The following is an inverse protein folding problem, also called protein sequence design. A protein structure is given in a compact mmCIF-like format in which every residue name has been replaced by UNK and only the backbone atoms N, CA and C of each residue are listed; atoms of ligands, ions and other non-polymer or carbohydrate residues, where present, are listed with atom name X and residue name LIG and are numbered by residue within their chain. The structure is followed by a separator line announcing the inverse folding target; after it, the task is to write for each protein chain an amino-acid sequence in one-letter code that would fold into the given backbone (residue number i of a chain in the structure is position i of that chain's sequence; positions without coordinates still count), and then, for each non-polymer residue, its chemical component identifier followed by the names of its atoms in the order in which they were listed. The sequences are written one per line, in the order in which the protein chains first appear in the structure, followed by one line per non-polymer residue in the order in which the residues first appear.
data_IF_020645379920
#
_entry.id   IF_020645379920
#
_cell.length_a   1.000
_cell.length_b   1.000
_cell.length_c   1.000
_cell.angle_alpha   90.00
_cell.angle_beta   90.00
_cell.angle_gamma   90.00
#
_symmetry.space_group_name_H-M   'P 1'
#
loop_
_entity.id
_entity.type
_entity.pdbx_description
1 polymer ?
#
# COMPACT_ATOMS: atom_id res chain seq x y z
N UNK A 1 -3.13 30.09 16.15
CA UNK A 1 -3.96 28.59 16.54
C UNK A 1 -4.07 28.61 15.52
N UNK A 2 -3.11 27.77 14.60
CA UNK A 2 -3.31 27.39 12.94
C UNK A 2 -2.48 25.94 12.89
N UNK A 3 -3.69 25.20 12.82
CA UNK A 3 -2.96 23.68 12.63
C UNK A 3 -2.68 23.53 11.63
N UNK A 4 -1.15 23.36 11.78
CA UNK A 4 -0.08 23.28 10.58
C UNK A 4 -0.15 21.34 10.98
N UNK A 5 -1.36 20.55 10.79
CA UNK A 5 -1.33 19.21 10.11
C UNK A 5 -0.84 19.20 8.81
N UNK A 6 0.32 18.53 9.17
CA UNK A 6 1.07 18.72 7.93
C UNK A 6 0.64 16.83 7.41
N UNK A 7 -0.65 17.13 6.49
CA UNK A 7 -0.92 15.80 6.05
C UNK A 7 0.69 15.29 5.43
N UNK A 8 1.50 14.64 6.25
CA UNK A 8 2.27 13.64 5.20
C UNK A 8 1.53 12.81 4.09
N UNK A 9 1.72 13.77 3.34
CA UNK A 9 1.28 12.05 1.92
C UNK A 9 2.01 11.29 1.84
N UNK A 10 1.17 10.37 2.66
CA UNK A 10 1.91 8.59 2.34
C UNK A 10 2.20 8.67 1.20
N UNK A 11 1.97 8.68 0.10
CA UNK A 11 2.04 8.61 -1.01
C UNK A 11 3.27 9.28 -1.60
N UNK A 12 3.50 10.48 -1.05
CA UNK A 12 4.54 11.34 -1.69
C UNK A 12 5.56 10.96 -0.96
N UNK A 13 5.74 9.76 0.06
CA UNK A 13 7.09 9.33 1.01
C UNK A 13 8.03 7.72 0.33
N UNK A 14 6.54 7.16 -0.50
CA UNK A 14 6.72 5.97 -1.45
C UNK A 14 6.85 6.01 -2.89
N UNK A 15 6.29 7.47 -3.25
CA UNK A 15 6.18 7.22 -4.89
C UNK A 15 7.55 8.37 -5.27
N UNK A 16 8.57 8.01 -4.85
CA UNK A 16 9.98 8.44 -5.77
C UNK A 16 10.58 7.37 -6.54
N UNK A 17 9.73 6.53 -6.73
CA UNK A 17 10.40 5.45 -7.57
C UNK A 17 9.51 5.48 -8.98
N UNK A 18 10.13 6.03 -10.15
CA UNK A 18 9.56 6.32 -11.28
C UNK A 18 8.74 5.30 -11.62
N UNK A 19 7.44 5.09 -11.72
CA UNK A 19 6.53 3.61 -12.42
C UNK A 19 5.42 4.42 -13.06
N UNK A 20 5.80 3.99 -14.16
CA UNK A 20 5.00 4.32 -15.42
C UNK A 20 3.63 3.07 -15.65
N UNK A 21 2.47 4.18 -15.96
CA UNK A 21 0.96 3.34 -16.07
C UNK A 21 0.23 3.88 -14.86
N UNK A 22 -0.22 5.05 -14.51
CA UNK A 22 -1.76 5.05 -13.60
C UNK A 22 -2.31 3.80 -13.63
N UNK A 23 -2.47 2.93 -12.51
CA UNK A 23 -3.44 1.77 -11.86
C UNK A 23 -4.38 2.34 -12.16
N UNK A 24 -5.55 2.69 -13.32
CA UNK A 24 -6.65 3.14 -12.88
C UNK A 24 -7.91 1.78 -12.17
N UNK A 25 -8.03 2.40 -10.98
CA UNK A 25 -8.67 2.15 -9.62
C UNK A 25 -9.64 2.91 -10.17
N UNK A 26 -11.25 2.20 -9.71
CA UNK A 26 -12.18 3.20 -9.52
C UNK A 26 -11.77 3.77 -7.81
N UNK A 27 -12.93 4.81 -7.76
CA UNK A 27 -12.81 5.47 -6.38
C UNK A 27 -12.92 4.60 -4.94
N UNK A 28 -13.76 3.03 -5.16
CA UNK A 28 -13.69 2.99 -4.04
C UNK A 28 -12.44 1.77 -3.64
N UNK A 29 -11.78 1.69 -4.62
CA UNK A 29 -10.69 0.49 -4.92
C UNK A 29 -9.65 1.45 -4.41
N UNK A 30 -9.46 2.84 -5.13
CA UNK A 30 -8.30 3.29 -4.18
C UNK A 30 -8.40 3.38 -3.18
N UNK A 31 -9.23 3.79 -2.53
CA UNK A 31 -9.74 4.07 -1.16
C UNK A 31 -9.03 2.96 -0.34
N UNK A 32 -9.66 2.04 -0.69
CA UNK A 32 -8.90 0.62 -0.03
C UNK A 32 -7.73 0.49 -0.26
N UNK A 33 -7.13 0.52 -1.19
CA UNK A 33 -6.02 0.00 -1.11
C UNK A 33 -4.89 1.48 -0.62
N UNK A 34 -5.39 2.81 -0.74
CA UNK A 34 -4.59 3.60 0.28
C UNK A 34 -4.76 3.12 1.83
N UNK A 35 -5.96 2.52 2.70
CA UNK A 35 -6.14 2.55 3.92
C UNK A 35 -5.54 1.30 3.93
N UNK A 36 -5.08 0.25 3.30
CA UNK A 36 -4.30 -0.77 3.46
C UNK A 36 -2.63 -0.51 3.21
N UNK A 37 -2.48 0.29 2.34
CA UNK A 37 -1.18 0.99 2.60
C UNK A 37 -0.79 1.69 4.20
N UNK A 38 -1.75 2.71 4.10
CA UNK A 38 -1.70 3.42 5.52
C UNK A 38 -1.44 2.07 6.81
N UNK A 39 -2.50 1.13 7.15
CA UNK A 39 -2.34 0.23 7.69
C UNK A 39 -0.66 -0.65 7.63
N UNK A 40 -0.47 -0.77 7.07
CA UNK A 40 1.05 -1.18 6.59
C UNK A 40 2.13 -0.24 7.51
N UNK A 41 2.03 0.79 6.73
CA UNK A 41 2.90 1.93 7.22
C UNK A 41 2.96 2.67 8.66
N UNK A 42 1.84 2.21 9.49
CA UNK A 42 1.33 2.68 11.17
C UNK A 42 1.64 1.02 11.28
N UNK A 43 2.20 -0.06 11.34
CA UNK A 43 2.20 -1.12 12.01
C UNK A 43 3.62 -0.83 13.09
N UNK A 44 2.68 -1.37 14.08
CA UNK A 44 4.10 -1.30 15.39
C UNK A 44 5.20 -2.27 15.48
N UNK A 45 4.59 -3.74 14.89
CA UNK A 45 5.23 -4.76 15.05
C UNK A 45 5.47 -5.32 14.21
N UNK A 46 6.29 -6.49 13.24
CA UNK A 46 6.55 -6.67 12.41
C UNK A 46 5.21 -8.05 12.00
N UNK A 47 4.77 -8.41 13.36
CA UNK A 47 3.77 -9.34 12.98
C UNK A 47 2.50 -8.84 13.09
N UNK A 48 2.15 -7.56 13.31
CA UNK A 48 1.24 -6.60 12.92
C UNK A 48 1.53 -6.24 10.91
N UNK A 49 2.67 -5.55 11.39
CA UNK A 49 2.90 -5.18 9.07
C UNK A 49 2.73 -6.97 8.58
N UNK A 50 3.20 -7.69 8.69
CA UNK A 50 3.28 -8.78 7.79
C UNK A 50 1.49 -9.40 7.81
N UNK A 51 0.75 -9.47 8.62
CA UNK A 51 -0.46 -9.20 8.71
C UNK A 51 -1.55 -8.06 7.63
N UNK A 52 -0.63 -7.20 8.12
CA UNK A 52 -1.01 -6.02 7.12
C UNK A 52 -1.00 -6.06 5.79
N UNK A 53 0.26 -6.98 5.43
CA UNK A 53 0.72 -6.83 4.10
C UNK A 53 0.00 -8.40 3.58
N UNK A 54 -0.57 -9.39 4.28
CA UNK A 54 -1.29 -10.40 3.59
C UNK A 54 -2.71 -10.00 3.76
N UNK A 55 -3.15 -9.30 4.26
CA UNK A 55 -4.42 -8.69 4.08
C UNK A 55 -4.34 -7.64 2.37
N UNK A 56 -3.44 -7.28 2.21
CA UNK A 56 -3.40 -6.42 1.12
C UNK A 56 -2.98 -7.33 0.00
N UNK A 57 -2.40 -8.19 0.13
CA UNK A 57 -1.96 -9.38 -0.77
C UNK A 57 -3.67 -10.19 -1.34
N UNK A 58 -4.23 -10.14 0.34
CA UNK A 58 -6.00 -10.95 -0.20
C UNK A 58 -6.96 -9.65 -1.15
N UNK A 59 -6.43 -8.65 -1.11
CA UNK A 59 -7.29 -7.58 -1.57
C UNK A 59 -6.83 -7.33 -2.82
N UNK A 60 -5.81 -7.42 -3.47
CA UNK A 60 -5.32 -7.91 -5.01
C UNK A 60 -6.05 -8.91 -5.59
N UNK A 61 -5.74 -10.51 -5.10
CA UNK A 61 -5.83 -11.44 -5.20
C UNK A 61 -7.74 -11.33 -5.68
N UNK A 62 -8.70 -10.84 -4.47
CA UNK A 62 -9.94 -10.84 -4.63
C UNK A 62 -10.20 -9.89 -5.61
N UNK A 63 -9.38 -8.72 -6.00
CA UNK A 63 -10.02 -8.04 -7.45
C UNK A 63 -9.85 -8.45 -8.55
N UNK A 64 -8.56 -9.44 -8.70
CA UNK A 64 -7.88 -10.34 -9.88
C UNK A 64 -9.29 -11.13 -9.97
N UNK A 65 -9.66 -12.05 -9.00
CA UNK A 65 -10.57 -13.04 -9.20
C UNK A 65 -12.12 -12.57 -9.85
N UNK A 66 -12.40 -11.13 -9.23
CA UNK A 66 -13.66 -10.76 -10.16
C UNK A 66 -13.64 -10.14 -11.28
N UNK A 67 -12.48 -10.10 -11.73
CA UNK A 67 -12.21 -9.55 -13.12
C UNK A 67 -11.92 -7.87 -12.78
N UNK A 68 -12.08 -7.47 -11.46
CA UNK A 68 -12.21 -5.77 -11.77
C UNK A 68 -10.54 -5.21 -11.72
N UNK A 69 -9.68 -6.02 -12.23
CA UNK A 69 -8.50 -5.31 -11.97
C UNK A 69 -7.81 -5.76 -13.24
N UNK A 70 -6.88 -5.84 -14.57
CA UNK A 70 -6.05 -6.65 -15.21
C UNK A 70 -5.13 -7.13 -14.68
N UNK A 71 -4.51 -8.08 -14.82
CA UNK A 71 -3.43 -8.93 -14.57
C UNK A 71 -1.80 -7.30 -14.41
N UNK A 72 -1.88 -6.73 -15.39
CA UNK A 72 -1.09 -5.55 -15.09
C UNK A 72 -0.86 -4.68 -13.56
N UNK A 73 -2.34 -3.94 -14.02
CA UNK A 73 -2.29 -3.70 -12.88
C UNK A 73 -2.43 -4.13 -11.59
N UNK A 74 -2.91 -5.48 -11.32
CA UNK A 74 -2.70 -6.29 -10.06
C UNK A 74 -1.25 -6.58 -9.96
N UNK A 75 -0.46 -6.98 -10.46
CA UNK A 75 0.98 -6.39 -10.83
C UNK A 75 1.50 -5.69 -9.72
N UNK A 76 1.57 -4.26 -10.61
CA UNK A 76 1.76 -3.12 -10.19
C UNK A 76 1.13 -2.67 -8.51
N UNK A 77 -0.07 -2.98 -8.45
CA UNK A 77 -0.85 -3.49 -6.86
C UNK A 77 0.04 -4.27 -5.92
N UNK A 78 0.47 -5.15 -6.11
CA UNK A 78 1.42 -5.84 -5.41
C UNK A 78 2.77 -5.50 -5.12
N UNK A 79 3.46 -5.13 -5.96
CA UNK A 79 4.82 -4.67 -6.15
C UNK A 79 4.74 -3.11 -5.18
N UNK A 80 3.80 -2.38 -5.30
CA UNK A 80 3.35 -1.47 -4.44
C UNK A 80 3.58 -1.65 -2.84
N UNK A 81 1.96 -2.70 -2.46
CA UNK A 81 2.34 -3.11 -1.10
C UNK A 81 3.64 -4.37 -0.80
N UNK A 82 4.35 -4.66 -1.33
CA UNK A 82 5.17 -5.41 -1.22
C UNK A 82 6.86 -4.23 -0.95
N UNK A 83 6.83 -3.00 -1.59
CA UNK A 83 7.47 -1.92 -1.52
C UNK A 83 7.33 -1.30 -0.11
N UNK A 84 5.90 -1.13 0.18
CA UNK A 84 5.73 -0.59 1.56
C UNK A 84 5.77 -1.68 2.85
N UNK A 85 5.52 -3.11 2.29
CA UNK A 85 5.93 -3.85 3.44
C UNK A 85 6.89 -4.03 3.79
N UNK A 86 8.37 -4.09 2.65
CA UNK A 86 9.65 -4.49 3.01
C UNK A 86 10.65 -2.95 3.49
N UNK A 87 9.41 -1.97 3.19
CA UNK A 87 10.37 -0.80 3.96
C UNK A 87 9.77 -0.77 5.57
N UNK A 88 8.24 -1.21 5.77
CA UNK A 88 8.38 -1.19 7.16
C UNK A 88 9.28 -2.20 8.06
N UNK A 89 8.88 -3.37 7.08
CA UNK A 89 9.97 -4.65 8.13
C UNK A 89 11.47 -3.96 8.75
N UNK A 90 12.17 -3.30 8.02
CA UNK A 90 13.55 -2.82 7.84
C UNK A 90 13.28 -1.75 8.77
N UNK A 91 12.38 -1.09 9.20
CA UNK A 91 12.16 0.03 9.71
C UNK A 91 12.33 -0.21 11.16
N UNK A 92 11.57 -1.66 11.89
CA UNK A 92 10.98 -2.43 12.89
C UNK A 92 11.86 -3.58 13.28
N UNK A 93 12.98 -3.78 12.44
CA UNK A 93 14.26 -4.32 12.63
C UNK A 93 14.97 -3.93 13.95
N UNK A 94 14.96 -4.32 14.63
CA UNK A 94 16.08 -3.78 14.88
C UNK A 94 17.66 -4.09 15.07
N UNK A 95 17.97 -3.13 14.69
CA UNK A 95 19.70 -2.70 13.99
C UNK A 95 20.51 -3.35 15.05
#
# INVERSE_FOLDING_TARGET
MGDIGGSVDVLAVVVKVNIVEEVVLDGKMKREADRLLAHIAQADSMIIAVKAGARADGFVLGMETVGALRSGDAENLYMIFEAALEKRLKELAPG
#
